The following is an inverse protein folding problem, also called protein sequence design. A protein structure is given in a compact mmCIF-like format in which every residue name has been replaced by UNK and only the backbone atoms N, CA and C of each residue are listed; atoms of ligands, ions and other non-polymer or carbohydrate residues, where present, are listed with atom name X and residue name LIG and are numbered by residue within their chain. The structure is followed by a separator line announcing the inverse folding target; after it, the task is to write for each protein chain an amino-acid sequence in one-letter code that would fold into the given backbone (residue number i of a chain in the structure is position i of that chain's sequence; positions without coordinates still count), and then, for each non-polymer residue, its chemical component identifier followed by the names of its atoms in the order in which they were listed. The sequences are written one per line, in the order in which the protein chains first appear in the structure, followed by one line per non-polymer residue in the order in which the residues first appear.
data_IF_450862359481
#
_entry.id   IF_450862359481
#
_cell.length_a   1.000
_cell.length_b   1.000
_cell.length_c   1.000
_cell.angle_alpha   90.00
_cell.angle_beta   90.00
_cell.angle_gamma   90.00
#
_symmetry.space_group_name_H-M   'P 1'
#
loop_
_entity.id
_entity.type
_entity.pdbx_description
1 polymer ?
#
# COMPACT_ATOMS: atom_id res chain seq x y z
N UNK A 1 8.02 17.90 23.04
CA UNK A 1 7.80 16.68 23.08
C UNK A 1 7.93 16.24 21.31
N UNK A 2 8.69 15.18 20.73
CA UNK A 2 8.43 14.74 19.07
C UNK A 2 7.11 14.09 19.24
N UNK A 3 6.48 14.51 17.58
CA UNK A 3 5.11 14.22 18.14
C UNK A 3 4.92 14.12 16.41
N UNK A 4 3.91 13.12 16.30
CA UNK A 4 3.81 13.04 14.80
C UNK A 4 1.98 13.79 15.04
N UNK A 5 1.96 14.92 13.73
CA UNK A 5 0.56 15.36 13.28
C UNK A 5 -0.54 14.75 12.65
N UNK A 6 -1.68 14.01 12.21
CA UNK A 6 -2.16 13.55 11.30
C UNK A 6 -3.04 14.69 10.84
N UNK A 7 -3.11 14.47 9.73
CA UNK A 7 -4.14 15.27 8.81
C UNK A 7 -4.59 14.74 7.80
N UNK A 8 -6.39 15.04 7.80
CA UNK A 8 -6.97 15.26 6.33
C UNK A 8 -6.94 15.99 5.53
N UNK A 9 -6.46 15.50 4.30
CA UNK A 9 -6.45 16.56 2.91
C UNK A 9 -7.46 16.61 2.32
N UNK A 10 -7.81 17.70 1.71
CA UNK A 10 -9.49 18.01 1.08
C UNK A 10 -8.99 18.67 -0.22
N UNK A 11 -9.12 17.45 -0.96
CA UNK A 11 -8.68 17.88 -2.55
C UNK A 11 -9.92 18.49 -3.06
N UNK A 12 -9.97 19.19 -4.18
CA UNK A 12 -10.79 19.77 -5.03
C UNK A 12 -9.93 19.46 -6.86
N UNK A 13 -10.91 19.84 -7.99
CA UNK A 13 -10.60 19.99 -9.35
C UNK A 13 -9.61 20.16 -9.13
N UNK A 14 -8.93 21.55 -8.78
CA UNK A 14 -7.84 22.55 -8.66
C UNK A 14 -6.53 22.07 -7.80
N UNK A 15 -6.43 20.84 -6.97
CA UNK A 15 -6.21 20.41 -6.06
C UNK A 15 -5.92 20.67 -4.19
N UNK A 16 -5.11 20.48 -3.78
CA UNK A 16 -5.06 20.02 -2.23
C UNK A 16 -5.48 21.85 -1.71
N UNK A 17 -6.70 21.74 -1.61
CA UNK A 17 -8.25 23.18 -1.08
C UNK A 17 -7.44 23.31 0.42
N UNK A 18 -7.76 22.26 1.40
CA UNK A 18 -7.37 22.54 2.91
C UNK A 18 -6.71 21.18 3.74
N UNK A 19 -5.91 21.34 4.47
CA UNK A 19 -5.56 20.40 5.39
C UNK A 19 -6.14 20.67 6.91
N UNK A 20 -6.85 19.38 7.72
CA UNK A 20 -7.69 19.91 8.80
C UNK A 20 -6.32 18.86 9.33
N UNK A 21 -6.37 19.32 11.14
CA UNK A 21 -5.51 18.57 11.97
C UNK A 21 -6.16 17.89 12.41
N UNK A 22 -6.22 16.28 12.23
CA UNK A 22 -7.36 15.58 13.02
C UNK A 22 -6.72 15.05 14.66
N UNK A 23 -5.43 14.67 14.65
CA UNK A 23 -4.76 14.12 15.97
C UNK A 23 -3.12 14.11 16.19
N UNK A 24 -3.44 14.58 17.17
CA UNK A 24 -1.60 14.77 17.51
C UNK A 24 -1.14 13.37 18.49
N UNK A 25 -0.05 12.68 17.87
CA UNK A 25 0.40 11.46 18.69
C UNK A 25 1.84 11.83 18.95
N UNK A 26 2.22 11.73 20.58
CA UNK A 26 3.85 12.08 20.96
C UNK A 26 4.00 10.60 21.02
N UNK A 27 5.44 10.88 20.35
CA UNK A 27 6.19 10.15 19.77
C UNK A 27 7.70 9.26 21.39
N UNK A 28 7.41 7.49 21.63
CA UNK A 28 8.62 7.64 22.49
C UNK A 28 9.84 8.48 21.90
N UNK A 29 11.06 8.45 23.21
CA UNK A 29 12.28 9.10 22.26
C UNK A 29 13.12 7.94 21.99
N UNK A 30 12.99 6.69 21.58
CA UNK A 30 13.57 5.61 21.04
C UNK A 30 12.59 5.12 19.91
N UNK A 31 11.99 5.48 20.03
CA UNK A 31 10.52 4.76 18.41
C UNK A 31 11.17 4.94 16.66
N UNK A 32 12.32 4.05 16.32
CA UNK A 32 12.16 3.79 15.05
C UNK A 32 11.15 3.76 14.25
N UNK A 33 10.10 3.37 14.11
CA UNK A 33 8.80 3.10 13.45
C UNK A 33 7.40 2.89 13.87
N UNK A 34 6.48 3.68 13.90
CA UNK A 34 4.95 3.88 14.66
C UNK A 34 4.45 3.85 13.89
N UNK A 35 3.20 3.25 13.70
CA UNK A 35 1.59 3.29 13.01
C UNK A 35 0.66 4.09 13.65
N UNK A 36 0.22 5.09 12.53
CA UNK A 36 -1.25 5.91 12.61
C UNK A 36 -2.35 5.09 12.21
N UNK A 37 -3.34 5.12 13.45
CA UNK A 37 -4.87 4.65 13.02
C UNK A 37 -5.24 5.56 12.36
N UNK A 38 -6.01 5.54 11.18
CA UNK A 38 -6.91 6.24 10.59
C UNK A 38 -8.14 6.23 10.90
N UNK A 39 -8.61 7.34 11.65
CA UNK A 39 -10.25 7.03 12.13
C UNK A 39 -11.34 7.51 11.55
N UNK A 40 -10.62 7.31 10.20
CA UNK A 40 -11.68 7.29 9.10
C UNK A 40 -11.47 6.45 7.39
N UNK A 41 -11.88 5.27 7.10
CA UNK A 41 -11.34 4.81 5.77
C UNK A 41 -11.77 5.68 4.84
N UNK A 42 -10.96 5.73 3.32
CA UNK A 42 -11.03 6.89 2.22
C UNK A 42 -10.27 8.33 2.55
N UNK A 43 -10.22 8.85 1.60
CA UNK A 43 -9.88 10.00 0.97
C UNK A 43 -8.12 10.07 1.67
N UNK A 44 -7.83 11.59 1.49
CA UNK A 44 -6.07 12.38 1.56
C UNK A 44 -5.70 11.99 2.70
N UNK A 45 -5.04 11.54 3.21
CA UNK A 45 -4.26 11.91 4.73
C UNK A 45 -3.04 12.49 4.93
N UNK A 46 -2.46 13.30 5.14
CA UNK A 46 -0.76 13.73 5.61
C UNK A 46 -0.15 13.68 6.73
N UNK A 47 0.90 13.39 7.36
CA UNK A 47 1.76 13.28 8.69
C UNK A 47 2.86 14.00 8.54
N UNK A 48 2.68 15.26 9.49
CA UNK A 48 4.07 16.06 9.70
C UNK A 48 4.65 15.70 10.97
N UNK A 49 5.77 15.82 11.42
CA UNK A 49 6.84 14.72 12.34
C UNK A 49 7.34 16.14 12.76
N UNK A 50 7.14 16.82 13.96
CA UNK A 50 7.57 17.76 14.75
C UNK A 50 7.45 17.84 16.26
N UNK A 51 7.72 19.01 16.92
CA UNK A 51 7.81 19.24 18.43
C UNK A 51 6.46 19.74 18.59
N UNK A 52 6.13 18.99 19.44
CA UNK A 52 4.81 19.82 20.29
C UNK A 52 5.48 20.48 21.70
N UNK A 53 5.20 21.71 22.12
CA UNK A 53 5.65 22.55 23.07
C UNK A 53 4.64 22.50 23.98
N UNK A 54 5.16 22.73 25.66
CA UNK A 54 3.77 22.73 26.84
C UNK A 54 2.72 23.67 26.45
N UNK A 55 2.93 25.10 25.92
CA UNK A 55 1.79 25.64 25.42
C UNK A 55 1.14 24.98 24.36
N UNK A 56 1.35 24.20 24.00
CA UNK A 56 0.24 23.38 23.03
C UNK A 56 0.85 23.91 21.25
N UNK A 57 1.61 24.48 21.37
CA UNK A 57 2.10 24.78 19.72
C UNK A 57 2.99 23.79 19.16
N UNK A 58 3.03 23.49 18.19
CA UNK A 58 3.42 22.44 17.37
C UNK A 58 4.37 23.22 16.06
N UNK A 59 5.41 22.61 15.74
CA UNK A 59 6.60 22.90 15.58
C UNK A 59 6.95 21.62 14.19
N UNK A 60 6.96 21.60 12.61
CA UNK A 60 6.63 20.65 12.05
C UNK A 60 8.15 20.76 11.44
N UNK A 61 8.79 19.68 11.28
CA UNK A 61 9.89 19.26 10.89
C UNK A 61 9.92 18.98 9.28
N UNK A 62 9.06 18.02 9.22
CA UNK A 62 8.72 17.17 7.95
C UNK A 62 7.82 16.53 8.04
N UNK A 63 6.75 16.92 6.71
CA UNK A 63 5.69 16.17 6.24
C UNK A 63 5.95 14.90 5.05
N UNK A 64 5.19 14.02 5.20
CA UNK A 64 4.71 12.76 4.72
C UNK A 64 4.18 13.21 2.93
N UNK A 65 4.51 12.68 1.90
CA UNK A 65 3.39 13.04 1.42
C UNK A 65 1.81 12.62 1.60
N UNK A 66 0.85 13.65 0.45
CA UNK A 66 -0.07 13.11 0.97
C UNK A 66 -0.47 11.78 0.42
N UNK A 67 -1.49 10.99 1.16
CA UNK A 67 -1.63 9.19 0.76
C UNK A 67 -2.92 9.56 0.65
N UNK A 68 -3.67 8.73 -0.61
CA UNK A 68 -5.05 8.74 -0.65
C UNK A 68 -5.05 7.32 -0.22
N UNK A 69 -6.54 7.07 0.42
CA UNK A 69 -6.78 5.82 1.41
C UNK A 69 -7.91 5.21 0.57
N UNK A 70 -7.92 4.20 0.47
CA UNK A 70 -9.28 3.53 -0.20
C UNK A 70 -10.82 3.16 0.99
N UNK A 71 -11.64 3.76 0.37
CA UNK A 71 -12.83 3.92 1.00
C UNK A 71 -13.34 2.81 1.89
N UNK A 72 -12.69 1.81 2.37
CA UNK A 72 -12.94 0.04 3.19
C UNK A 72 -12.79 -1.02 1.84
N UNK A 73 -12.29 -1.85 2.66
CA UNK A 73 -12.13 -3.39 2.51
C UNK A 73 -13.49 -3.64 2.92
N UNK A 74 -14.87 -3.71 2.32
CA UNK A 74 -15.90 -4.87 1.88
C UNK A 74 -15.62 -5.96 0.82
N UNK A 75 -15.47 -6.89 1.63
CA UNK A 75 -15.31 -8.34 0.91
C UNK A 75 -16.27 -8.15 -0.04
N UNK A 76 -14.89 -8.69 -1.03
CA UNK A 76 -15.62 -9.58 -2.32
C UNK A 76 -16.25 -10.35 -2.38
N UNK A 77 -17.20 -10.58 -1.79
CA UNK A 77 -17.99 -11.58 -2.33
C UNK A 77 -18.57 -11.51 -3.64
N UNK A 78 -18.25 -12.48 -4.47
CA UNK A 78 -18.78 -13.13 -5.88
C UNK A 78 -19.84 -12.34 -6.30
N UNK A 79 -19.21 -11.81 -7.34
CA UNK A 79 -20.66 -11.70 -8.54
C UNK A 79 -20.10 -10.94 -9.65
N UNK A 80 -19.82 -12.20 -10.42
CA UNK A 80 -19.47 -11.68 -11.78
C UNK A 80 -20.62 -10.61 -12.41
N UNK A 81 -20.02 -9.73 -13.28
CA UNK A 81 -21.26 -9.22 -14.51
C UNK A 81 -20.52 -9.56 -15.38
N UNK A 82 -20.86 -10.54 -16.59
CA UNK A 82 -20.95 -10.37 -17.91
C UNK A 82 -22.04 -9.07 -18.29
N UNK A 83 -21.20 -8.18 -18.75
CA UNK A 83 -21.61 -7.05 -19.20
C UNK A 83 -20.60 -5.96 -20.35
N UNK A 84 -20.81 -6.27 -21.49
CA UNK A 84 -21.20 -5.09 -22.41
C UNK A 84 -19.65 -4.35 -22.36
N UNK A 85 -18.59 -4.64 -23.14
CA UNK A 85 -17.42 -4.33 -23.31
C UNK A 85 -17.11 -2.98 -24.66
N UNK A 86 -18.30 -2.52 -24.73
CA UNK A 86 -18.64 -1.74 -26.27
C UNK A 86 -18.28 -0.07 -26.26
N UNK A 87 -17.93 0.84 -25.16
CA UNK A 87 -18.16 1.81 -25.58
C UNK A 87 -16.82 2.86 -25.04
N UNK A 88 -15.59 2.45 -25.05
CA UNK A 88 -14.74 3.25 -24.55
C UNK A 88 -13.40 3.48 -25.54
N UNK A 89 -13.66 2.89 -27.12
CA UNK A 89 -12.52 3.00 -27.69
C UNK A 89 -12.61 4.20 -28.72
N UNK A 90 -14.35 5.10 -28.25
CA UNK A 90 -14.00 5.58 -29.55
C UNK A 90 -14.26 7.33 -28.83
N UNK A 91 -13.00 7.51 -28.63
CA UNK A 91 -13.07 9.25 -28.25
C UNK A 91 -11.47 9.57 -28.48
N UNK A 92 -11.04 10.27 -29.19
CA UNK A 92 -9.72 11.13 -29.35
C UNK A 92 -8.68 10.08 -29.97
N UNK A 93 -8.93 11.00 -31.14
CA UNK A 93 -7.59 10.82 -32.54
C UNK A 93 -6.79 11.88 -31.56
N UNK A 94 -5.45 11.92 -31.20
CA UNK A 94 -4.67 13.23 -30.53
C UNK A 94 -3.21 12.50 -30.95
N UNK A 95 -2.44 12.21 -31.60
CA UNK A 95 -1.31 12.29 -32.03
C UNK A 95 -0.56 10.88 -30.95
N UNK A 96 0.34 9.87 -31.76
CA UNK A 96 1.83 9.57 -31.53
C UNK A 96 2.31 9.50 -29.87
N UNK A 97 1.06 9.57 -28.80
CA UNK A 97 1.63 9.11 -27.28
C UNK A 97 2.23 7.77 -27.07
N UNK A 98 2.71 7.28 -27.22
CA UNK A 98 3.47 5.58 -26.38
C UNK A 98 2.96 5.98 -24.95
N UNK A 99 1.80 5.15 -24.43
CA UNK A 99 1.94 4.49 -23.01
C UNK A 99 1.83 3.28 -22.65
N UNK A 100 2.39 3.56 -21.15
CA UNK A 100 2.32 1.90 -20.86
C UNK A 100 1.82 2.03 -19.20
N UNK A 101 1.10 0.76 -19.14
CA UNK A 101 0.51 0.15 -17.94
C UNK A 101 1.04 -1.02 -17.43
N UNK A 102 1.01 -1.00 -16.24
CA UNK A 102 2.01 -2.09 -15.53
C UNK A 102 0.73 -2.98 -14.53
N UNK A 103 1.07 -3.94 -14.61
CA UNK A 103 0.29 -5.03 -13.34
C UNK A 103 1.72 -5.67 -12.57
N UNK A 104 1.83 -5.73 -11.77
CA UNK A 104 3.19 -6.43 -10.96
C UNK A 104 2.78 -6.97 -9.48
N UNK A 105 2.69 -8.34 -9.61
CA UNK A 105 3.00 -9.24 -8.47
C UNK A 105 4.33 -10.06 -8.43
N UNK A 106 4.02 -10.49 -7.06
CA UNK A 106 5.65 -11.48 -6.65
C UNK A 106 4.55 -12.92 -6.62
N UNK A 107 5.88 -13.88 -6.53
CA UNK A 107 5.43 -14.87 -6.13
C UNK A 107 6.08 -15.22 -4.94
N UNK A 108 5.58 -15.60 -4.03
CA UNK A 108 6.80 -16.35 -2.24
C UNK A 108 6.51 -17.94 -3.03
N UNK A 109 7.64 -18.49 -2.73
CA UNK A 109 7.88 -19.83 -2.71
C UNK A 109 8.74 -20.53 -1.45
N UNK A 110 8.67 -21.36 -0.92
CA UNK A 110 9.20 -21.92 0.08
C UNK A 110 9.07 -23.46 0.04
N UNK A 111 9.47 -23.80 1.28
CA UNK A 111 9.37 -25.34 1.74
C UNK A 111 9.48 -25.18 3.11
N UNK A 112 8.89 -26.49 4.01
CA UNK A 112 8.29 -26.58 5.13
C UNK A 112 8.21 -28.06 4.85
N UNK A 113 8.05 -29.03 6.73
CA UNK A 113 7.68 -30.10 6.62
C UNK A 113 6.43 -30.15 6.13
N UNK A 114 6.15 -31.29 5.15
CA UNK A 114 4.81 -32.11 5.08
C UNK A 114 3.99 -32.14 5.69
N UNK A 115 2.47 -31.62 5.27
CA UNK A 115 1.19 -31.12 6.60
C UNK A 115 1.14 -29.96 7.48
N UNK A 116 2.53 -29.63 7.03
CA UNK A 116 2.64 -27.71 7.86
C UNK A 116 1.36 -26.52 7.48
N UNK A 117 1.05 -26.15 8.22
CA UNK A 117 -0.09 -24.82 7.49
C UNK A 117 0.85 -23.51 7.89
N UNK A 118 0.67 -23.10 6.41
CA UNK A 118 1.53 -22.26 5.66
C UNK A 118 0.06 -21.42 6.16
N UNK A 119 0.70 -19.93 6.31
CA UNK A 119 -0.48 -18.70 6.05
C UNK A 119 0.55 -17.22 5.53
N UNK A 120 -0.09 -16.84 4.67
CA UNK A 120 0.44 -15.52 3.93
C UNK A 120 -0.79 -14.73 3.57
N UNK A 121 -0.09 -13.35 4.55
CA UNK A 121 -1.56 -12.59 5.32
C UNK A 121 -2.13 -13.12 6.27
N UNK A 122 -3.36 -13.12 5.42
CA UNK A 122 -4.49 -13.82 6.22
C UNK A 122 -5.08 -15.06 5.44
N UNK A 123 -4.11 -15.63 4.38
CA UNK A 123 -4.18 -17.15 2.98
C UNK A 123 -3.56 -17.96 4.05
N UNK A 124 -4.46 -18.86 3.83
CA UNK A 124 -3.93 -20.17 4.04
C UNK A 124 -3.33 -20.49 2.86
N UNK A 125 -2.33 -21.36 2.63
CA UNK A 125 -1.94 -21.90 1.25
C UNK A 125 -1.00 -23.06 1.62
N UNK A 126 -1.65 -23.66 0.74
CA UNK A 126 -1.58 -25.78 0.79
C UNK A 126 -0.32 -25.52 0.61
N UNK A 127 -0.13 -26.64 0.97
CA UNK A 127 1.75 -27.82 1.47
C UNK A 127 1.68 -28.74 0.82
N UNK A 128 2.17 -28.79 -0.57
CA UNK A 128 2.85 -30.25 -1.51
C UNK A 128 3.10 -31.23 -0.22
N UNK A 129 3.13 -32.36 -0.75
CA UNK A 129 3.15 -33.33 -0.36
C UNK A 129 4.91 -33.66 -0.57
N UNK A 130 5.68 -33.03 -1.18
CA UNK A 130 6.96 -32.90 -1.03
C UNK A 130 7.85 -31.66 -0.16
N UNK A 131 6.25 -30.93 0.60
CA UNK A 131 6.58 -29.98 1.63
C UNK A 131 7.29 -28.27 1.11
N UNK A 132 6.85 -28.26 -0.29
CA UNK A 132 6.70 -27.05 -1.18
C UNK A 132 5.45 -26.33 -1.34
N UNK A 133 6.01 -24.42 -1.07
CA UNK A 133 4.66 -24.19 -1.00
C UNK A 133 4.62 -22.61 -2.07
N UNK A 134 3.46 -22.63 -2.93
CA UNK A 134 3.41 -20.89 -3.31
C UNK A 134 2.42 -20.42 -3.05
N UNK A 135 2.70 -18.78 -3.03
CA UNK A 135 1.90 -17.76 -3.21
C UNK A 135 2.25 -16.67 -4.01
N UNK A 136 0.95 -15.93 -4.68
CA UNK A 136 1.10 -14.80 -5.65
C UNK A 136 0.32 -13.83 -4.66
N UNK A 137 1.25 -12.67 -4.60
CA UNK A 137 0.41 -11.15 -3.88
C UNK A 137 0.70 -10.39 -5.05
N UNK A 138 0.12 -9.28 -4.92
CA UNK A 138 -0.33 -8.19 -5.46
C UNK A 138 1.01 -7.38 -5.00
N UNK A 139 1.92 -6.42 -5.26
CA UNK A 139 3.10 -5.48 -5.14
C UNK A 139 2.31 -3.98 -5.34
N UNK A 140 1.46 -3.20 -4.79
CA UNK A 140 1.45 -2.13 -4.74
C UNK A 140 2.92 -1.25 -5.17
N UNK A 141 2.93 0.06 -5.72
CA UNK A 141 3.57 0.96 -5.42
C UNK A 141 3.69 1.33 -3.57
N UNK A 142 4.83 1.72 -3.30
CA UNK A 142 4.96 2.15 -1.76
C UNK A 142 5.58 0.68 -1.16
N UNK A 143 5.70 0.50 0.23
CA UNK A 143 6.08 -0.35 0.98
C UNK A 143 5.09 -1.56 1.49
N UNK A 144 5.32 -2.52 1.07
CA UNK A 144 4.34 -3.91 1.47
C UNK A 144 5.01 -4.64 2.40
N UNK A 145 4.70 -5.15 3.59
CA UNK A 145 4.72 -5.89 4.66
C UNK A 145 4.04 -7.34 4.61
N UNK A 146 4.56 -8.04 4.05
CA UNK A 146 3.56 -9.33 4.26
C UNK A 146 4.23 -10.37 5.48
N UNK A 147 3.33 -10.80 6.17
CA UNK A 147 3.58 -11.79 7.46
C UNK A 147 3.41 -13.06 7.03
N UNK A 148 4.34 -14.30 7.10
CA UNK A 148 4.22 -15.60 6.70
C UNK A 148 4.24 -16.20 7.83
N UNK A 149 3.17 -17.06 8.07
CA UNK A 149 3.61 -17.99 9.51
C UNK A 149 3.41 -19.24 9.44
N UNK A 150 4.27 -20.04 9.68
CA UNK A 150 4.22 -21.83 9.35
C UNK A 150 4.07 -22.22 10.96
N UNK A 151 3.02 -22.59 10.93
CA UNK A 151 2.64 -24.05 12.16
C UNK A 151 3.00 -25.20 11.43
N UNK A 152 3.53 -26.05 12.58
CA UNK A 152 3.18 -27.72 12.41
C UNK A 152 3.62 -27.89 13.93
N UNK A 153 3.59 -29.62 14.01
CA UNK A 153 3.31 -30.24 15.23
C UNK A 153 4.57 -30.02 16.25
N UNK A 154 5.66 -29.36 15.65
CA UNK A 154 6.94 -28.83 16.31
C UNK A 154 6.80 -27.70 16.65
N UNK A 155 5.76 -27.05 16.20
CA UNK A 155 6.01 -25.96 16.82
C UNK A 155 5.73 -24.49 15.71
N UNK A 156 5.75 -23.27 15.87
CA UNK A 156 5.51 -21.99 14.90
C UNK A 156 6.52 -21.37 15.16
N UNK A 157 6.34 -20.71 13.88
CA UNK A 157 7.58 -19.49 12.94
C UNK A 157 6.55 -18.48 12.13
N UNK A 158 6.90 -17.35 12.38
CA UNK A 158 6.74 -16.16 12.17
C UNK A 158 7.93 -15.52 11.04
N UNK A 159 7.84 -15.29 10.25
CA UNK A 159 8.48 -14.46 9.20
C UNK A 159 7.55 -13.19 8.91
N UNK A 160 8.43 -12.21 8.32
CA UNK A 160 8.21 -10.53 7.93
C UNK A 160 8.50 -10.54 6.85
N UNK A 161 7.73 -10.44 5.41
CA UNK A 161 8.94 -9.92 4.12
C UNK A 161 7.96 -9.06 4.25
N UNK A 162 9.44 -8.11 4.00
CA UNK A 162 9.28 -6.14 3.43
C UNK A 162 9.74 -6.14 2.47
N UNK A 163 8.78 -5.46 1.25
CA UNK A 163 8.82 -5.51 -0.29
C UNK A 163 8.75 -3.91 -0.57
N UNK A 164 9.48 -2.83 -1.04
CA UNK A 164 9.32 -1.80 -1.84
C UNK A 164 9.33 -1.54 -3.07
N UNK A 165 8.47 -1.46 -3.74
CA UNK A 165 8.16 -0.98 -5.27
C UNK A 165 7.86 0.65 -5.26
N UNK A 166 8.64 1.34 -5.92
CA UNK A 166 8.94 2.26 -6.48
C UNK A 166 8.91 2.47 -8.09
N UNK A 167 7.43 3.00 -8.66
CA UNK A 167 7.38 2.92 -10.15
C UNK A 167 7.39 4.91 -10.79
N UNK A 168 8.20 4.80 -11.39
CA UNK A 168 8.60 5.86 -12.28
C UNK A 168 8.09 5.62 -13.49
N UNK A 169 7.05 6.59 -14.24
CA UNK A 169 7.32 6.55 -15.79
C UNK A 169 7.76 7.56 -16.17
N UNK A 170 8.61 8.24 -17.23
CA UNK A 170 9.41 8.68 -17.77
C UNK A 170 8.77 9.30 -18.95
N UNK A 171 9.35 10.56 -19.43
CA UNK A 171 8.72 10.92 -20.37
C UNK A 171 8.81 9.80 -21.89
N UNK A 172 7.84 9.70 -22.85
CA UNK A 172 8.53 8.93 -24.05
C UNK A 172 9.08 10.13 -24.97
N UNK A 173 10.25 9.36 -24.95
CA UNK A 173 11.25 9.59 -26.50
C UNK A 173 10.84 9.54 -27.75
N UNK A 174 10.88 10.83 -28.97
CA UNK A 174 10.46 10.52 -30.10
C UNK A 174 11.39 9.43 -30.79
N UNK A 175 10.87 8.80 -31.85
CA UNK A 175 12.25 7.78 -32.47
C UNK A 175 11.94 8.59 -33.70
N UNK A 176 13.69 9.27 -33.80
CA UNK A 176 13.86 9.54 -35.32
C UNK A 176 13.71 8.45 -36.00
N UNK A 177 12.68 8.74 -37.28
CA UNK A 177 12.77 7.77 -38.68
C UNK A 177 13.77 8.15 -39.21
N UNK A 178 14.92 7.46 -39.40
CA UNK A 178 16.12 7.24 -40.92
C UNK A 178 15.45 7.50 -41.95
#
# INVERSE_FOLDING_TARGET
VPTLRLYRVLCDEAGPRSKTAIEDVSLPSDVRQWFLNTPQPGGTWQVELGYLTRPGRFFPLMHSQAVELPETTRAHARRMPDDDDSNLARRSGESGSVSVRLNVEIAVRGATVPGAKVQIDDQLISVESDGTFQSFASIPDGRTILPIEVSAMAGRQKVLLAIERNTRFLEAEPVDED
#
